data_IF_862739441423
#
_entry.id   IF_862739441423
#
_cell.length_a   1.000
_cell.length_b   1.000
_cell.length_c   1.000
_cell.angle_alpha   90.00
_cell.angle_beta   90.00
_cell.angle_gamma   90.00
#
_symmetry.space_group_name_H-M   'P 1'
#
loop_
_entity.id
_entity.type
_entity.pdbx_description
1 polymer ?
#
# COMPACT_ATOMS: atom_id res chain seq x y z
N UNK A 1 -25.56 -14.52 -23.65
CA UNK A 1 -25.19 -14.38 -22.27
C UNK A 1 -25.73 -15.53 -21.06
N UNK A 2 -25.02 -16.30 -20.64
CA UNK A 2 -25.50 -17.20 -19.34
C UNK A 2 -25.37 -16.72 -18.27
N UNK A 3 -26.52 -17.15 -17.09
CA UNK A 3 -26.00 -16.70 -15.83
C UNK A 3 -24.87 -16.94 -15.07
N UNK A 4 -24.20 -17.80 -15.48
CA UNK A 4 -23.43 -18.33 -14.82
C UNK A 4 -22.30 -17.38 -15.49
N UNK A 5 -21.82 -16.60 -16.53
CA UNK A 5 -20.61 -15.84 -16.95
C UNK A 5 -20.97 -14.33 -16.39
N UNK A 6 -22.46 -14.34 -15.88
CA UNK A 6 -22.34 -12.97 -15.30
C UNK A 6 -22.17 -12.81 -14.00
N UNK A 7 -22.47 -14.30 -12.99
CA UNK A 7 -22.00 -14.41 -11.86
C UNK A 7 -20.36 -14.86 -11.60
N UNK A 8 -19.66 -14.75 -12.77
CA UNK A 8 -18.60 -15.99 -12.97
C UNK A 8 -17.82 -17.04 -11.39
N UNK A 9 -19.53 -18.08 -12.02
CA UNK A 9 -19.57 -19.23 -11.19
C UNK A 9 -19.88 -20.08 -12.66
N UNK A 10 -19.35 -21.55 -11.90
CA UNK A 10 -19.30 -22.74 -12.78
C UNK A 10 -21.33 -22.68 -13.36
N UNK A 11 -21.55 -23.50 -13.87
CA UNK A 11 -22.87 -23.91 -14.20
C UNK A 11 -23.06 -25.06 -12.86
N UNK A 12 -22.18 -25.86 -12.16
CA UNK A 12 -22.68 -26.99 -11.37
C UNK A 12 -22.59 -25.93 -10.36
N UNK A 13 -21.67 -25.01 -9.53
CA UNK A 13 -21.80 -24.33 -8.64
C UNK A 13 -23.30 -23.42 -8.90
N UNK A 14 -24.05 -22.98 -9.61
CA UNK A 14 -25.27 -22.40 -10.09
C UNK A 14 -25.99 -23.26 -9.40
N UNK A 15 -26.02 -24.80 -9.85
CA UNK A 15 -27.11 -25.91 -9.79
C UNK A 15 -27.18 -26.74 -8.38
N UNK A 16 -25.90 -26.60 -7.42
CA UNK A 16 -25.76 -26.85 -5.97
C UNK A 16 -26.72 -25.81 -4.89
N UNK A 17 -27.38 -26.64 -4.11
CA UNK A 17 -27.68 -25.93 -3.00
C UNK A 17 -26.54 -25.56 -1.84
N UNK A 18 -25.21 -25.52 -2.19
CA UNK A 18 -24.49 -25.17 -1.20
C UNK A 18 -23.65 -23.84 -1.91
N UNK A 19 -23.84 -23.06 -0.83
CA UNK A 19 -23.07 -21.96 -1.47
C UNK A 19 -21.85 -21.88 -1.70
N UNK A 20 -21.66 -21.28 -2.85
CA UNK A 20 -20.45 -21.46 -3.58
C UNK A 20 -19.13 -20.95 -2.45
N UNK A 21 -17.96 -22.76 -2.32
CA UNK A 21 -16.78 -21.73 -1.68
C UNK A 21 -16.55 -20.57 -1.97
N UNK A 22 -16.47 -19.96 -0.90
CA UNK A 22 -15.22 -17.94 -1.79
C UNK A 22 -13.95 -18.68 -1.95
N UNK A 23 -13.64 -18.01 -3.44
CA UNK A 23 -12.39 -18.28 -4.05
C UNK A 23 -11.32 -17.60 -3.02
N UNK A 24 -10.45 -19.11 -3.34
CA UNK A 24 -9.11 -18.76 -2.56
C UNK A 24 -8.47 -17.26 -2.42
N UNK A 25 -8.44 -17.45 -0.97
CA UNK A 25 -8.12 -15.32 -0.80
C UNK A 25 -8.78 -14.91 -0.89
N UNK A 26 -10.19 -14.90 -0.65
CA UNK A 26 -11.58 -14.57 -0.06
C UNK A 26 -11.51 -13.83 0.62
N UNK A 27 -11.12 -14.74 2.49
CA UNK A 27 -11.34 -14.89 3.66
C UNK A 27 -10.46 -13.87 3.98
N UNK A 28 -10.12 -13.09 4.80
CA UNK A 28 -9.16 -12.15 5.85
C UNK A 28 -8.44 -13.14 6.92
N UNK A 29 -7.51 -12.75 6.19
CA UNK A 29 -6.39 -13.78 7.48
C UNK A 29 -6.88 -13.53 8.94
N UNK A 30 -6.06 -14.12 9.82
CA UNK A 30 -7.07 -14.21 11.52
C UNK A 30 -5.89 -12.89 11.81
N UNK A 31 -4.99 -12.67 11.34
CA UNK A 31 -3.80 -11.16 11.61
C UNK A 31 -5.00 -9.98 11.64
N UNK A 32 -5.90 -10.14 10.47
CA UNK A 32 -6.45 -8.44 10.12
C UNK A 32 -8.43 -8.73 11.00
N UNK A 33 -8.33 -10.24 11.18
CA UNK A 33 -9.67 -10.34 11.73
C UNK A 33 -9.93 -9.21 12.83
N UNK A 34 -9.14 -9.14 14.40
CA UNK A 34 -9.40 -8.07 15.00
C UNK A 34 -9.78 -6.40 14.59
N UNK A 35 -8.68 -6.32 13.54
CA UNK A 35 -8.63 -4.85 13.37
C UNK A 35 -10.03 -4.51 12.09
N UNK A 36 -10.29 -5.44 11.51
CA UNK A 36 -11.56 -5.46 11.03
C UNK A 36 -12.79 -5.15 11.58
N UNK A 37 -13.32 -6.09 12.94
CA UNK A 37 -13.92 -5.90 13.97
C UNK A 37 -13.85 -4.75 14.80
N UNK A 38 -12.90 -3.98 14.98
CA UNK A 38 -12.76 -2.98 15.54
C UNK A 38 -13.12 -1.82 14.72
N UNK A 39 -12.89 -1.98 13.12
CA UNK A 39 -13.84 -0.62 12.29
C UNK A 39 -15.08 -0.66 12.53
N UNK A 40 -16.06 -1.59 12.44
CA UNK A 40 -17.29 -2.23 13.02
C UNK A 40 -18.02 -1.85 14.49
N UNK A 41 -17.07 -1.84 15.03
CA UNK A 41 -16.94 -1.65 16.83
C UNK A 41 -17.67 -0.34 17.14
N UNK A 42 -18.58 -0.68 18.46
CA UNK A 42 -19.11 1.05 18.69
C UNK A 42 -17.74 1.07 19.99
N UNK A 43 -17.58 2.22 19.87
CA UNK A 43 -16.98 2.93 20.59
C UNK A 43 -17.19 2.69 22.28
N UNK A 44 -16.06 2.07 22.73
CA UNK A 44 -16.72 1.54 24.34
C UNK A 44 -17.19 2.91 25.23
N UNK A 45 -18.31 2.88 26.30
CA UNK A 45 -18.89 4.15 27.69
C UNK A 45 -17.40 4.48 28.21
N UNK A 46 -16.03 4.36 28.21
CA UNK A 46 -14.97 4.83 28.99
C UNK A 46 -14.40 5.92 28.29
N UNK A 47 -13.16 6.75 29.34
CA UNK A 47 -13.00 7.94 29.51
C UNK A 47 -11.86 7.91 28.12
N UNK A 48 -11.44 8.31 26.97
CA UNK A 48 -10.48 8.64 25.81
C UNK A 48 -9.55 8.57 26.45
N UNK A 49 -8.21 7.59 25.68
CA UNK A 49 -6.68 7.83 26.04
C UNK A 49 -6.87 9.54 25.86
N UNK A 50 -5.51 10.04 26.93
CA UNK A 50 -4.91 10.86 26.57
C UNK A 50 -4.22 11.35 25.12
N UNK A 51 -4.57 12.51 24.21
CA UNK A 51 -4.56 12.65 22.89
C UNK A 51 -2.71 12.68 22.53
N UNK A 52 -1.58 13.09 24.15
CA UNK A 52 -0.47 12.74 23.61
C UNK A 52 -0.39 10.43 23.58
N UNK A 53 -0.91 10.07 24.30
CA UNK A 53 -1.23 8.96 24.20
C UNK A 53 -1.39 8.41 23.35
N UNK A 54 -2.29 8.59 22.37
CA UNK A 54 -2.68 8.60 20.99
C UNK A 54 -1.54 8.48 19.98
N UNK A 55 -1.02 9.43 19.70
CA UNK A 55 0.20 10.02 18.97
C UNK A 55 1.40 9.28 19.37
N UNK A 56 1.47 8.80 20.49
CA UNK A 56 3.03 8.07 20.71
C UNK A 56 2.36 6.55 20.13
N UNK A 57 1.82 5.93 20.59
CA UNK A 57 0.73 4.91 20.26
C UNK A 57 1.08 4.95 18.48
N UNK A 58 0.58 5.77 17.88
CA UNK A 58 0.41 5.67 16.73
C UNK A 58 1.47 5.49 15.88
N UNK A 59 2.88 6.65 16.54
CA UNK A 59 4.13 6.72 15.85
C UNK A 59 4.97 5.29 16.07
N UNK A 60 4.60 4.52 17.24
CA UNK A 60 5.12 3.30 17.58
C UNK A 60 4.53 1.97 16.25
N UNK A 61 3.20 2.16 15.85
CA UNK A 61 2.80 1.75 14.83
C UNK A 61 2.85 1.99 13.43
N UNK A 62 3.60 3.29 13.27
CA UNK A 62 4.11 3.79 11.71
C UNK A 62 5.26 3.38 11.52
N UNK A 63 6.59 3.11 13.05
CA UNK A 63 7.67 2.24 13.14
C UNK A 63 7.37 0.97 12.93
N UNK A 64 6.67 0.46 13.47
CA UNK A 64 6.25 -1.21 13.24
C UNK A 64 6.14 -1.27 11.42
N UNK A 65 5.15 -0.57 11.21
CA UNK A 65 4.98 -0.66 9.80
C UNK A 65 6.07 -0.62 8.69
N UNK A 66 6.64 0.40 8.71
CA UNK A 66 8.00 0.36 8.37
C UNK A 66 9.00 -0.68 8.83
N UNK A 67 8.87 -0.98 9.71
CA UNK A 67 10.27 -2.22 9.78
C UNK A 67 9.18 -4.08 10.04
N UNK A 68 8.07 -3.87 8.87
CA UNK A 68 7.56 -4.85 8.73
C UNK A 68 7.27 -6.01 9.79
N UNK A 69 6.70 -5.66 10.94
CA UNK A 69 6.31 -6.13 12.48
C UNK A 69 4.81 -6.45 12.57
N UNK A 70 3.90 -6.96 11.32
CA UNK A 70 2.43 -6.36 11.34
C UNK A 70 1.95 -7.55 11.96
N UNK A 71 2.32 -8.08 13.31
CA UNK A 71 2.09 -8.87 14.10
C UNK A 71 1.95 -8.00 15.26
N UNK A 72 2.57 -6.59 15.35
CA UNK A 72 2.32 -5.84 15.85
C UNK A 72 1.33 -5.16 15.86
N UNK A 73 1.25 -4.36 14.51
CA UNK A 73 -0.15 -4.00 14.18
C UNK A 73 -1.36 -4.52 14.58
N UNK A 74 -1.71 -5.82 13.91
CA UNK A 74 -2.79 -6.87 14.35
C UNK A 74 -3.16 -6.82 15.76
N UNK A 75 -1.98 -6.29 16.65
CA UNK A 75 -2.46 -6.62 18.45
C UNK A 75 -2.83 -5.26 18.46
N UNK A 76 -2.05 -3.96 18.25
CA UNK A 76 -2.15 -2.40 18.33
C UNK A 76 -3.55 -1.72 18.11
N UNK A 77 -3.19 -1.91 16.29
CA UNK A 77 -4.37 -1.32 15.99
C UNK A 77 -6.20 -1.42 16.37
N UNK A 78 -6.76 -2.58 17.05
CA UNK A 78 -7.90 -2.60 17.58
C UNK A 78 -8.22 -1.13 18.30
N UNK A 79 -7.52 -1.22 19.20
CA UNK A 79 -7.44 -0.45 20.76
C UNK A 79 -7.36 1.05 20.07
N UNK A 80 -6.44 1.14 19.42
CA UNK A 80 -5.65 2.69 18.13
C UNK A 80 -6.96 3.19 17.62
N UNK A 81 -7.63 2.31 17.11
CA UNK A 81 -8.95 2.26 16.47
C UNK A 81 -9.81 3.16 17.67
N UNK A 82 -10.28 2.37 18.09
CA UNK A 82 -11.34 2.58 18.93
C UNK A 82 -11.16 3.45 20.20
N UNK A 83 -9.74 4.01 20.56
CA UNK A 83 -9.54 5.03 21.50
C UNK A 83 -9.72 6.75 20.63
N UNK A 84 -8.82 6.32 19.55
CA UNK A 84 -8.70 7.52 18.60
C UNK A 84 -10.38 7.73 18.15
N UNK A 85 -11.19 7.05 18.08
CA UNK A 85 -12.53 7.13 18.07
C UNK A 85 -13.31 8.48 18.64
N UNK A 86 -13.08 7.30 20.10
CA UNK A 86 -13.55 7.96 21.20
C UNK A 86 -13.03 9.49 21.56
N UNK A 87 -11.50 9.42 21.14
CA UNK A 87 -11.07 11.31 21.44
C UNK A 87 -11.91 12.27 20.67
N UNK A 88 -12.07 11.56 19.71
CA UNK A 88 -12.48 12.92 18.07
C UNK A 88 -14.05 12.69 18.49
N UNK A 89 -14.34 12.05 19.19
CA UNK A 89 -15.87 12.33 19.32
C UNK A 89 -16.23 12.74 20.32
N UNK A 90 -15.40 13.02 21.73
CA UNK A 90 -15.38 13.56 22.94
C UNK A 90 -14.86 14.95 23.05
N UNK A 91 -13.88 15.21 21.83
CA UNK A 91 -13.05 16.07 22.47
C UNK A 91 -13.73 17.62 22.32
N UNK A 92 -13.33 18.83 23.11
CA UNK A 92 -13.53 19.82 22.92
C UNK A 92 -13.44 20.85 21.73
N UNK A 93 -14.34 21.82 21.81
CA UNK A 93 -14.31 22.54 20.47
C UNK A 93 -12.73 23.04 20.22
N UNK A 94 -11.80 23.14 21.06
CA UNK A 94 -10.63 23.76 20.85
C UNK A 94 -10.01 22.38 20.71
N UNK A 95 -10.00 21.15 21.07
CA UNK A 95 -9.10 20.30 20.84
C UNK A 95 -9.76 19.53 19.34
N UNK A 96 -10.72 19.53 19.18
CA UNK A 96 -11.51 18.70 17.38
C UNK A 96 -10.74 18.79 16.57
N UNK A 97 -9.89 19.73 16.21
CA UNK A 97 -9.07 19.97 15.03
C UNK A 97 -8.16 18.29 15.28
N UNK A 98 -7.36 18.76 16.18
CA UNK A 98 -6.55 17.86 16.36
C UNK A 98 -6.79 16.20 16.73
N UNK A 99 -8.13 15.78 17.39
CA UNK A 99 -8.36 15.46 17.52
C UNK A 99 -8.47 14.08 15.86
N UNK A 100 -9.37 14.82 15.29
CA UNK A 100 -9.66 14.21 13.42
C UNK A 100 -8.45 13.81 13.06
N UNK A 101 -7.26 14.98 13.14
CA UNK A 101 -5.80 14.45 12.34
C UNK A 101 -5.14 13.34 12.86
N UNK A 102 -5.50 12.99 14.43
CA UNK A 102 -4.85 11.67 14.71
C UNK A 102 -5.95 10.54 14.15
N UNK A 103 -7.50 10.78 14.23
CA UNK A 103 -8.10 9.78 13.90
C UNK A 103 -7.99 9.32 12.67
N UNK A 104 -7.92 10.38 11.65
CA UNK A 104 -7.56 10.36 10.15
C UNK A 104 -6.50 9.40 10.07
N UNK A 105 -5.07 9.64 10.52
CA UNK A 105 -3.69 9.12 10.88
C UNK A 105 -4.17 7.12 11.14
N UNK A 106 -4.41 7.03 12.07
CA UNK A 106 -5.09 5.94 12.41
C UNK A 106 -5.92 5.26 11.53
N UNK A 107 -6.57 5.99 10.80
CA UNK A 107 -7.21 4.92 9.65
C UNK A 107 -6.69 4.99 8.37
N UNK A 108 -5.44 5.77 7.79
CA UNK A 108 -4.44 5.83 7.28
C UNK A 108 -3.85 4.75 7.11
N UNK A 109 -3.34 4.18 8.47
CA UNK A 109 -2.41 3.28 8.78
C UNK A 109 -3.10 2.18 8.75
N UNK A 110 -4.16 1.73 9.22
CA UNK A 110 -5.17 1.20 8.82
C UNK A 110 -5.48 0.44 7.54
N UNK A 111 -5.74 1.55 7.08
CA UNK A 111 -5.67 1.20 5.45
C UNK A 111 -4.16 0.75 4.73
N UNK A 112 -3.03 1.13 5.36
CA UNK A 112 -1.97 0.37 4.75
C UNK A 112 -1.77 -1.00 5.24
N UNK A 113 -2.23 -1.13 6.72
CA UNK A 113 -1.91 -2.59 6.80
C UNK A 113 -2.89 -3.43 6.17
N UNK A 114 -4.41 -3.12 6.15
CA UNK A 114 -4.95 -3.99 5.34
C UNK A 114 -4.81 -4.19 3.91
N UNK A 115 -4.44 -3.26 3.07
CA UNK A 115 -3.66 -3.85 1.51
C UNK A 115 -2.93 -4.35 1.97
N UNK A 116 -2.11 -4.77 2.69
CA UNK A 116 -0.71 -6.10 2.58
C UNK A 116 -1.80 -7.54 2.57
N UNK A 117 -3.10 -7.38 2.83
CA UNK A 117 -3.88 -8.74 2.34
C UNK A 117 -4.50 -8.53 0.85
N UNK A 118 -4.40 -7.66 0.03
CA UNK A 118 -5.09 -7.94 -1.38
C UNK A 118 -6.63 -7.63 -1.27
N UNK A 119 -7.10 -8.49 -2.10
CA UNK A 119 -8.19 -8.10 -2.51
C UNK A 119 -9.17 -9.13 -1.30
N UNK A 120 -8.81 -9.72 -0.68
CA UNK A 120 -9.08 -10.00 0.64
C UNK A 120 -9.40 -9.20 2.02
N UNK A 121 -8.98 -8.11 1.73
CA UNK A 121 -9.63 -7.76 2.63
C UNK A 121 -9.31 -5.73 2.48
N UNK A 122 -9.82 -5.77 0.72
CA UNK A 122 -9.74 -4.34 -0.36
C UNK A 122 -11.31 -3.68 0.15
N UNK A 123 -12.03 -4.16 0.77
CA UNK A 123 -13.42 -3.36 1.17
C UNK A 123 -13.42 -2.47 2.25
N UNK A 124 -12.60 -3.53 2.96
CA UNK A 124 -12.78 -3.00 4.82
C UNK A 124 -11.45 -1.73 4.49
N UNK A 125 -10.16 -1.89 3.98
CA UNK A 125 -9.41 -1.28 3.24
C UNK A 125 -9.85 0.02 2.45
N UNK A 126 -10.87 0.25 1.25
CA UNK A 126 -11.39 1.13 1.22
C UNK A 126 -12.41 1.64 2.24
N UNK A 127 -13.25 1.33 3.41
CA UNK A 127 -13.98 1.65 4.65
C UNK A 127 -12.67 2.60 5.31
N UNK A 128 -11.55 1.86 5.86
CA UNK A 128 -10.75 3.07 6.29
C UNK A 128 -10.11 4.08 5.81
N UNK A 129 -10.15 3.72 4.30
CA UNK A 129 -9.62 4.82 3.78
C UNK A 129 -10.72 6.03 3.34
N UNK A 130 -11.74 5.76 2.82
CA UNK A 130 -12.89 6.70 3.19
C UNK A 130 -13.50 7.87 4.73
N UNK A 131 -13.52 6.83 5.56
CA UNK A 131 -13.00 7.24 6.97
C UNK A 131 -11.73 8.11 7.55
N UNK A 132 -10.85 7.67 6.65
CA UNK A 132 -9.23 8.64 6.59
C UNK A 132 -9.83 10.03 6.47
N UNK A 133 -10.52 9.99 4.95
CA UNK A 133 -10.40 11.16 4.10
C UNK A 133 -11.74 12.51 4.62
N UNK A 134 -12.90 11.88 5.66
CA UNK A 134 -13.91 12.52 6.76
C UNK A 134 -12.95 13.43 7.42
N UNK A 135 -12.60 11.85 8.21
CA UNK A 135 -11.37 12.72 9.16
C UNK A 135 -10.26 14.04 9.08
N UNK A 136 -9.83 13.29 7.68
CA UNK A 136 -9.02 14.86 7.61
C UNK A 136 -9.61 15.77 7.20
N UNK A 137 -10.72 15.72 6.15
CA UNK A 137 -11.07 16.94 5.97
C UNK A 137 -12.10 18.16 7.13
N UNK A 138 -12.10 17.17 8.25
CA UNK A 138 -12.63 17.77 9.72
C UNK A 138 -11.40 18.43 10.42
N UNK A 139 -10.49 17.76 9.87
CA UNK A 139 -8.81 18.55 10.49
C UNK A 139 -8.95 19.68 10.06
N UNK A 140 -8.98 20.05 8.85
CA UNK A 140 -9.06 21.06 7.69
C UNK A 140 -7.65 21.27 7.74
N UNK A 141 -6.54 19.79 7.81
CA UNK A 141 -5.42 20.19 7.64
C UNK A 141 -4.69 19.47 6.48
N UNK A 142 -4.02 20.37 5.51
CA UNK A 142 -3.73 19.89 3.99
C UNK A 142 -3.01 18.73 3.54
N UNK A 143 -2.29 18.31 4.75
CA UNK A 143 -1.09 16.94 4.47
C UNK A 143 -1.98 15.66 4.84
N UNK A 144 -3.17 15.82 6.12
CA UNK A 144 -4.09 14.94 6.59
C UNK A 144 -4.89 14.84 5.18
N UNK A 145 -5.46 15.70 4.65
CA UNK A 145 -6.29 15.50 3.18
C UNK A 145 -5.59 14.91 2.26
N UNK A 146 -4.02 15.11 2.02
CA UNK A 146 -3.49 15.01 0.96
C UNK A 146 -3.15 13.20 1.28
N UNK A 147 -2.96 13.27 2.53
CA UNK A 147 -2.29 11.42 2.92
C UNK A 147 -3.57 10.38 2.87
N UNK A 148 -4.46 11.22 3.36
CA UNK A 148 -5.96 10.57 3.41
C UNK A 148 -6.33 10.22 1.33
N UNK A 149 -6.03 10.93 0.85
CA UNK A 149 -6.34 11.01 -0.50
C UNK A 149 -5.97 9.91 -1.30
N UNK A 150 -4.87 10.06 -1.01
CA UNK A 150 -3.65 8.99 -1.07
C UNK A 150 -4.08 7.11 -1.08
N UNK A 151 -4.79 7.14 0.31
CA UNK A 151 -4.94 6.10 0.66
C UNK A 151 -6.42 5.27 -0.24
N UNK A 152 -7.46 6.56 -1.00
CA UNK A 152 -8.49 6.42 -1.62
C UNK A 152 -8.19 6.38 -2.87
N UNK A 153 -6.79 6.72 -3.46
CA UNK A 153 -6.52 6.68 -5.00
C UNK A 153 -6.08 5.08 -4.97
N UNK A 154 -5.63 4.32 -3.92
CA UNK A 154 -5.14 3.43 -3.75
C UNK A 154 -6.04 2.17 -3.63
N UNK A 155 -7.40 2.66 -3.15
CA UNK A 155 -8.55 1.70 -2.72
C UNK A 155 -9.02 1.45 -4.07
N UNK A 156 -9.39 2.72 -4.62
CA UNK A 156 -10.20 2.58 -6.11
C UNK A 156 -9.20 1.50 -7.20
N UNK A 157 -8.03 1.69 -6.88
CA UNK A 157 -7.40 1.00 -8.07
C UNK A 157 -7.42 -0.78 -7.56
N UNK A 158 -7.73 -1.29 -6.23
CA UNK A 158 -7.90 -2.47 -5.86
C UNK A 158 -9.94 -2.72 -6.21
N UNK A 159 -10.37 -1.69 -6.30
CA UNK A 159 -11.90 -1.88 -7.02
C UNK A 159 -12.01 -2.13 -8.35
N UNK A 160 -10.69 -1.87 -9.18
CA UNK A 160 -10.85 -2.08 -10.49
C UNK A 160 -11.58 -0.88 -11.54
N UNK A 161 -10.78 0.38 -10.28
CA UNK A 161 -11.36 2.01 -10.93
C UNK A 161 -10.15 2.69 -11.15
N UNK A 162 -9.07 2.13 -11.89
CA UNK A 162 -7.44 3.12 -11.65
C UNK A 162 -7.74 4.47 -12.56
N UNK A 163 -8.79 4.64 -13.30
CA UNK A 163 -9.31 6.10 -14.18
C UNK A 163 -9.86 7.05 -13.24
N UNK A 164 -10.42 6.57 -12.60
CA UNK A 164 -11.11 7.37 -11.31
C UNK A 164 -10.39 7.79 -9.76
N UNK A 165 -9.24 6.84 -9.83
CA UNK A 165 -7.85 6.34 -9.08
C UNK A 165 -6.96 8.13 -9.56
N UNK A 166 -6.76 7.77 -10.79
CA UNK A 166 -6.30 8.92 -11.50
C UNK A 166 -6.51 10.62 -11.41
N UNK A 167 -7.58 10.62 -11.79
CA UNK A 167 -8.50 12.11 -11.49
C UNK A 167 -8.37 12.02 -9.66
N UNK A 168 -9.03 11.14 -8.84
CA UNK A 168 -9.23 11.98 -7.97
C UNK A 168 -7.92 12.27 -7.11
N UNK A 169 -6.81 11.38 -7.45
CA UNK A 169 -5.52 11.22 -6.75
C UNK A 169 -4.42 13.04 -7.30
N UNK A 170 -5.16 13.32 -8.74
CA UNK A 170 -4.68 14.97 -9.48
C UNK A 170 -5.63 15.41 -9.12
N UNK A 171 -6.90 15.54 -9.21
CA UNK A 171 -7.34 16.54 -8.45
C UNK A 171 -7.22 17.02 -7.29
N UNK A 172 -6.92 15.84 -6.53
CA UNK A 172 -6.47 16.30 -5.12
C UNK A 172 -4.68 17.16 -4.93
N UNK A 173 -3.74 16.55 -5.95
CA UNK A 173 -2.78 17.27 -5.74
C UNK A 173 -3.00 18.76 -5.94
N UNK A 174 -3.63 18.88 -7.26
CA UNK A 174 -4.10 20.21 -7.42
C UNK A 174 -4.72 21.40 -6.49
N UNK A 175 -5.38 20.68 -5.74
CA UNK A 175 -6.57 21.47 -4.81
C UNK A 175 -5.72 21.66 -3.43
N UNK A 176 -4.69 20.91 -3.61
CA UNK A 176 -3.62 21.04 -2.00
C UNK A 176 -2.66 21.66 -2.06
N UNK A 177 -1.80 21.80 -3.38
CA UNK A 177 -0.82 22.27 -3.87
C UNK A 177 0.12 23.49 -3.42
N UNK A 178 -0.94 24.34 -2.90
CA UNK A 178 -0.33 26.34 -2.52
C UNK A 178 -0.35 25.60 -0.78
N UNK A 179 -1.35 24.95 -0.01
CA UNK A 179 -1.62 24.37 1.00
C UNK A 179 -0.18 23.60 1.46
N UNK A 180 0.04 22.94 0.92
CA UNK A 180 1.08 21.95 0.82
C UNK A 180 2.23 22.57 0.63
N UNK A 181 2.41 22.90 -0.34
CA UNK A 181 3.87 23.91 -0.43
C UNK A 181 4.08 24.86 0.74
N UNK A 182 3.14 25.27 1.37
CA UNK A 182 3.35 26.35 2.97
C UNK A 182 4.05 25.56 3.74
N UNK A 183 3.31 24.32 4.03
CA UNK A 183 3.91 23.45 4.91
C UNK A 183 5.18 22.68 4.63
N UNK A 184 6.18 23.65 3.48
CA UNK A 184 7.99 22.81 3.44
C UNK A 184 7.78 21.07 2.90
N UNK A 185 8.66 20.60 4.06
CA UNK A 185 9.27 19.14 3.31
C UNK A 185 8.26 18.21 3.60
N UNK A 186 7.26 18.01 4.61
CA UNK A 186 6.20 17.46 5.02
C UNK A 186 4.98 17.60 3.78
N UNK A 187 4.73 18.68 3.61
CA UNK A 187 3.70 19.13 2.45
C UNK A 187 3.92 18.61 1.15
N UNK A 188 5.24 18.87 0.82
CA UNK A 188 6.42 18.44 -0.69
C UNK A 188 6.11 17.00 -0.94
N UNK A 189 6.77 16.38 0.36
CA UNK A 189 5.82 14.76 0.66
C UNK A 189 5.04 14.18 0.58
N UNK A 190 4.33 14.97 0.80
CA UNK A 190 2.56 14.59 0.77
C UNK A 190 2.14 15.07 -0.59
N UNK A 191 2.39 16.01 -1.19
CA UNK A 191 2.24 16.28 -2.84
C UNK A 191 2.89 15.52 -3.90
N UNK A 192 4.66 15.22 -3.66
CA UNK A 192 5.18 14.37 -4.54
C UNK A 192 4.02 12.77 -4.23
N UNK A 193 3.97 12.19 -3.21
CA UNK A 193 3.25 10.99 -3.11
C UNK A 193 1.90 11.37 -3.44
N UNK A 194 1.37 12.05 -3.84
CA UNK A 194 0.17 11.87 -4.70
C UNK A 194 0.29 12.00 -6.59
N UNK A 195 0.94 12.63 -6.88
CA UNK A 195 1.87 12.34 -8.19
C UNK A 195 1.92 10.67 -8.31
N UNK A 196 2.80 10.18 -7.20
CA UNK A 196 2.88 8.73 -7.74
C UNK A 196 1.94 7.77 -7.18
N UNK A 197 1.01 8.42 -6.53
CA UNK A 197 -0.33 7.33 -6.63
C UNK A 197 -0.98 7.34 -7.68
N UNK A 198 -1.03 8.37 -8.33
CA UNK A 198 -1.32 8.69 -9.83
C UNK A 198 -0.73 7.77 -10.48
N UNK A 199 0.34 8.04 -11.12
CA UNK A 199 1.71 7.01 -11.76
C UNK A 199 1.25 5.61 -11.74
N UNK A 200 1.37 5.08 -10.32
CA UNK A 200 0.50 3.70 -10.51
C UNK A 200 -0.89 3.32 -10.05
N UNK A 201 -1.51 4.72 -10.22
CA UNK A 201 -3.00 4.03 -10.48
C UNK A 201 -3.09 4.25 -12.56
N UNK A 202 -2.27 4.88 -13.15
CA UNK A 202 -2.04 5.11 -14.46
C UNK A 202 -1.66 3.40 -15.37
N UNK A 203 -0.72 3.24 -14.44
CA UNK A 203 -0.08 1.77 -14.37
C UNK A 203 -0.73 0.66 -14.57
N UNK A 204 -1.89 0.91 -13.64
CA UNK A 204 -3.08 -0.26 -13.33
C UNK A 204 -3.92 -0.21 -14.64
N UNK A 205 -3.83 0.18 -15.58
CA UNK A 205 -4.43 -0.30 -16.81
C UNK A 205 -3.79 -0.38 -18.18
N UNK A 206 -4.70 -1.14 -18.82
CA UNK A 206 -3.98 -1.31 -20.38
C UNK A 206 -3.22 -1.24 -20.72
N UNK A 207 -1.89 -1.14 -21.11
CA UNK A 207 -0.70 -0.41 -21.91
C UNK A 207 -0.87 0.06 -23.17
N UNK A 208 -0.65 1.43 -23.27
CA UNK A 208 -1.02 2.13 -24.23
C UNK A 208 -0.04 3.36 -24.14
N UNK A 209 0.80 3.62 -25.64
CA UNK A 209 1.25 4.54 -25.21
C UNK A 209 0.83 6.02 -24.80
N UNK A 210 -0.51 6.22 -24.75
CA UNK A 210 -0.82 7.65 -24.18
C UNK A 210 -1.22 7.44 -22.56
N UNK A 211 -1.27 6.39 -22.13
CA UNK A 211 -1.03 5.66 -20.49
C UNK A 211 0.46 5.85 -19.92
N UNK A 212 1.34 5.46 -21.11
CA UNK A 212 2.87 4.80 -20.74
C UNK A 212 3.39 6.46 -20.09
N UNK A 213 2.49 7.48 -21.41
CA UNK A 213 3.05 8.67 -20.84
C UNK A 213 2.15 9.93 -20.02
N UNK A 214 1.29 9.06 -19.50
CA UNK A 214 0.60 10.07 -18.67
C UNK A 214 1.10 9.67 -16.99
N UNK A 215 1.31 8.09 -17.13
CA UNK A 215 2.46 7.78 -15.41
C UNK A 215 3.30 7.94 -15.67
N UNK A 216 4.31 7.95 -16.40
CA UNK A 216 5.74 9.04 -16.76
C UNK A 216 5.74 10.43 -16.15
N UNK A 217 4.82 11.27 -16.99
CA UNK A 217 4.45 12.47 -16.32
C UNK A 217 4.01 12.77 -14.80
N UNK A 218 3.54 11.60 -14.32
CA UNK A 218 3.41 11.73 -12.91
C UNK A 218 4.82 11.45 -12.25
N UNK A 219 5.52 10.43 -12.66
CA UNK A 219 6.28 10.35 -11.88
C UNK A 219 7.69 11.36 -12.29
N UNK A 220 7.45 12.50 -13.22
CA UNK A 220 8.29 13.48 -13.75
C UNK A 220 7.92 14.55 -12.56
N UNK A 221 6.84 14.76 -12.64
CA UNK A 221 6.01 15.98 -11.33
C UNK A 221 6.34 15.75 -10.16
N UNK A 222 6.11 14.18 -9.64
CA UNK A 222 6.74 14.14 -8.43
C UNK A 222 8.35 14.00 -8.21
N UNK A 223 9.62 13.53 -9.34
CA UNK A 223 10.70 14.04 -9.18
C UNK A 223 10.79 15.54 -9.21
N UNK A 224 10.03 16.26 -9.84
CA UNK A 224 10.56 18.23 -9.84
C UNK A 224 9.85 18.60 -8.53
N UNK A 225 9.22 17.79 -7.75
CA UNK A 225 8.63 18.10 -5.93
C UNK A 225 9.55 17.35 -4.88
N UNK A 226 10.54 16.28 -5.20
CA UNK A 226 11.53 15.84 -4.98
C UNK A 226 12.78 16.62 -4.96
N UNK A 227 12.92 16.98 -5.62
CA UNK A 227 14.03 18.25 -6.08
C UNK A 227 13.60 19.52 -4.93
N UNK A 228 12.44 19.63 -5.25
CA UNK A 228 11.87 20.90 -4.67
C UNK A 228 12.41 21.17 -2.69
N UNK A 229 12.13 19.76 -2.48
CA UNK A 229 12.19 19.32 -1.17
C UNK A 229 13.46 18.98 -0.88
N UNK A 230 14.66 18.86 -2.03
CA UNK A 230 16.32 18.74 -1.62
C UNK A 230 16.84 17.79 -0.94
N UNK A 231 16.13 16.47 -0.99
CA UNK A 231 16.97 14.98 -1.18
C UNK A 231 15.69 14.05 -0.22
N UNK A 232 16.21 12.60 0.01
CA UNK A 232 15.48 11.77 0.56
C UNK A 232 14.98 12.53 2.55
N UNK A 233 13.56 12.67 2.63
CA UNK A 233 13.09 12.48 3.71
C UNK A 233 12.27 11.61 4.16
N UNK A 234 12.16 11.18 5.64
CA UNK A 234 10.75 10.23 6.09
C UNK A 234 9.90 11.47 6.92
N UNK A 235 9.50 12.43 6.22
CA UNK A 235 8.13 13.21 6.19
C UNK A 235 7.14 12.29 6.35
N UNK A 236 6.25 12.20 7.77
CA UNK A 236 5.11 11.84 7.86
C UNK A 236 5.25 10.44 7.35
N UNK A 237 6.04 9.18 7.62
CA UNK A 237 6.54 8.18 7.37
C UNK A 237 6.20 7.70 5.79
N UNK A 238 6.64 8.60 4.89
CA UNK A 238 6.33 8.38 3.53
C UNK A 238 7.72 7.66 2.56
N UNK A 239 8.93 8.17 3.27
CA UNK A 239 10.31 7.91 2.79
C UNK A 239 10.15 8.50 1.69
N UNK A 240 9.73 10.22 1.18
CA UNK A 240 9.43 10.30 0.08
C UNK A 240 10.98 11.42 -0.26
N UNK A 241 11.41 11.39 -1.60
CA UNK A 241 12.68 11.81 -1.96
C UNK A 241 12.92 11.09 -3.58
N UNK A 242 14.43 11.60 -3.98
CA UNK A 242 14.80 11.15 -5.16
C UNK A 242 14.42 9.23 -5.02
N UNK A 243 14.58 8.72 -4.50
CA UNK A 243 14.88 7.30 -4.18
C UNK A 243 13.93 6.83 -4.46
N UNK A 244 12.58 7.38 -3.44
CA UNK A 244 11.54 6.94 -3.96
C UNK A 244 10.70 6.99 -5.23
N UNK A 245 10.99 7.91 -5.83
CA UNK A 245 10.22 8.30 -6.85
C UNK A 245 10.85 7.20 -8.21
N UNK A 246 12.69 7.01 -8.17
CA UNK A 246 12.98 5.85 -8.88
C UNK A 246 12.42 4.64 -8.80
N UNK A 247 11.83 4.02 -7.24
CA UNK A 247 11.37 2.71 -6.60
C UNK A 247 10.13 2.94 -7.65
N UNK A 248 9.43 3.89 -7.39
CA UNK A 248 7.99 4.19 -8.16
C UNK A 248 8.27 3.83 -9.91
N UNK A 249 9.06 4.68 -10.34
CA UNK A 249 9.19 4.45 -11.44
C UNK A 249 9.63 2.78 -12.07
N UNK A 250 10.24 2.04 -11.04
CA UNK A 250 10.53 0.29 -11.33
C UNK A 250 9.25 -0.31 -11.58
N UNK A 251 8.37 0.14 -10.35
CA UNK A 251 6.82 -0.62 -10.06
C UNK A 251 6.10 -0.45 -11.26
N UNK A 252 6.35 0.97 -11.63
CA UNK A 252 5.20 1.28 -13.08
C UNK A 252 5.50 0.50 -14.21
N UNK A 253 7.18 0.51 -14.68
CA UNK A 253 7.51 0.15 -15.83
C UNK A 253 7.08 -1.51 -15.58
N UNK A 254 7.14 -2.15 -14.67
CA UNK A 254 7.23 -3.51 -14.32
C UNK A 254 5.02 -3.98 -14.87
N UNK A 255 4.13 -2.43 -13.92
CA UNK A 255 2.76 -2.90 -14.15
C UNK A 255 2.56 -2.54 -16.09
N UNK A 256 3.19 -1.76 -16.01
CA UNK A 256 2.94 -2.00 -17.96
C UNK A 256 3.77 -3.18 -18.61
N UNK A 257 4.33 -4.33 -17.86
CA UNK A 257 4.70 -5.41 -18.37
C UNK A 257 6.19 -4.71 -18.98
N UNK A 258 7.19 -4.01 -18.95
CA UNK A 258 8.10 -3.50 -19.69
C UNK A 258 9.24 -4.00 -18.26
N UNK A 259 9.69 -5.27 -18.25
CA UNK A 259 10.74 -5.79 -17.57
C UNK A 259 12.37 -5.00 -17.32
N UNK A 260 12.36 -4.94 -19.48
CA UNK A 260 13.87 -4.42 -19.44
C UNK A 260 13.84 -3.13 -18.49
N UNK A 261 13.09 -1.66 -19.54
CA UNK A 261 13.38 -0.78 -18.58
C UNK A 261 13.29 -0.41 -17.28
N UNK A 262 12.49 -1.83 -16.39
CA UNK A 262 12.39 -1.61 -14.97
C UNK A 262 14.06 -1.95 -14.28
N UNK A 263 14.64 -2.58 -14.80
CA UNK A 263 15.53 -3.50 -14.66
C UNK A 263 17.04 -2.46 -14.72
N UNK A 264 16.63 -1.44 -15.89
CA UNK A 264 17.22 -0.24 -15.92
C UNK A 264 17.29 0.84 -15.53
N UNK A 265 16.14 1.36 -14.95
CA UNK A 265 15.93 1.77 -14.01
C UNK A 265 16.24 1.78 -12.47
N UNK A 266 16.10 0.80 -12.11
CA UNK A 266 16.40 0.19 -10.55
C UNK A 266 17.88 0.09 -10.80
N UNK A 267 18.85 0.06 -11.72
CA UNK A 267 20.30 0.53 -11.92
C UNK A 267 21.02 1.64 -11.63
N UNK A 268 19.59 2.89 -11.77
CA UNK A 268 19.92 4.20 -11.34
C UNK A 268 19.19 4.72 -10.37
N UNK A 269 19.02 3.37 -9.06
CA UNK A 269 18.92 3.99 -7.57
C UNK A 269 20.28 3.60 -7.35
N UNK A 270 20.35 4.51 -5.97
CA UNK A 270 21.67 4.48 -5.55
C UNK A 270 21.57 3.17 -4.31
N UNK A 271 22.36 1.96 -4.21
CA UNK A 271 22.15 1.80 -2.98
C UNK A 271 22.57 1.95 -1.81
N UNK A 272 23.54 3.18 -1.75
CA UNK A 272 23.52 3.68 -0.12
C UNK A 272 22.31 4.38 0.22
N UNK A 273 21.51 5.05 -0.81
CA UNK A 273 20.44 5.86 -0.59
C UNK A 273 19.29 4.32 -0.03
N UNK A 274 18.97 3.54 -1.11
CA UNK A 274 18.04 2.39 -0.71
C UNK A 274 18.33 1.67 0.28
N UNK A 275 19.39 1.76 0.81
CA UNK A 275 19.84 1.29 2.14
C UNK A 275 19.71 2.16 3.33
N UNK A 276 19.47 3.22 2.84
CA UNK A 276 18.83 4.05 4.23
C UNK A 276 16.99 4.04 4.65
N UNK A 277 16.78 3.23 3.36
CA UNK A 277 15.31 3.36 3.08
C UNK A 277 14.17 2.35 4.32
N UNK A 278 13.39 2.18 4.46
CA UNK A 278 12.53 1.41 5.40
C UNK A 278 12.76 0.16 5.10
N UNK A 279 12.53 -0.44 5.93
CA UNK A 279 12.83 -2.49 5.59
C UNK A 279 12.00 -2.56 4.43
N UNK A 280 10.48 -2.42 4.69
CA UNK A 280 9.63 -2.25 4.02
C UNK A 280 9.62 -1.96 2.67
N UNK A 281 10.32 -1.09 2.03
CA UNK A 281 10.98 -0.62 1.23
C UNK A 281 11.60 -1.11 0.55
N UNK A 282 13.00 -1.22 0.85
CA UNK A 282 13.87 -2.20 0.69
C UNK A 282 13.49 -3.83 0.51
N UNK A 283 12.69 -4.25 1.04
CA UNK A 283 12.23 -5.62 0.30
C UNK A 283 11.05 -5.56 -0.45
N UNK A 284 10.45 -4.47 -0.77
CA UNK A 284 9.14 -4.16 -1.82
C UNK A 284 10.38 -3.93 -3.10
N UNK A 285 11.54 -3.46 -2.42
CA UNK A 285 12.08 -3.23 -4.24
C UNK A 285 12.99 -4.78 -4.84
N UNK A 286 13.19 -5.48 -3.82
CA UNK A 286 13.51 -7.08 -4.19
C UNK A 286 12.82 -7.47 -4.33
N UNK A 287 11.20 -7.57 -4.15
CA UNK A 287 10.10 -7.90 -5.00
C UNK A 287 9.93 -7.39 -6.41
N UNK A 288 10.10 -6.18 -6.91
CA UNK A 288 9.83 -5.58 -7.81
C UNK A 288 11.00 -6.02 -8.75
N UNK A 289 12.48 -6.30 -8.27
CA UNK A 289 13.40 -6.72 -8.84
C UNK A 289 13.42 -8.53 -9.13
N UNK A 290 12.89 -8.82 -8.50
CA UNK A 290 12.21 -10.31 -9.03
C UNK A 290 10.94 -10.57 -10.24
N UNK A 291 10.17 -9.67 -10.05
CA UNK A 291 8.93 -9.22 -11.06
C UNK A 291 9.61 -9.02 -12.66
N UNK A 292 10.72 -7.90 -12.71
CA UNK A 292 11.14 -7.48 -13.50
C UNK A 292 12.16 -8.70 -13.85
N UNK A 293 12.66 -9.18 -13.24
CA UNK A 293 13.66 -10.82 -13.45
C UNK A 293 13.07 -11.48 -14.69
N UNK A 294 12.27 -12.13 -13.92
CA UNK A 294 10.87 -12.87 -14.20
C UNK A 294 10.05 -12.55 -15.13
N UNK A 295 9.76 -11.44 -16.23
CA UNK A 295 8.89 -10.67 -17.53
C UNK A 295 10.63 -10.82 -18.20
N UNK A 296 11.78 -11.02 -17.98
CA UNK A 296 12.53 -10.97 -18.44
C UNK A 296 13.07 -12.11 -18.69
N UNK A 297 12.31 -12.92 -18.23
CA UNK A 297 13.04 -14.74 -17.80
C UNK A 297 14.20 -15.02 -17.33
N UNK A 298 14.94 -14.41 -16.67
CA UNK A 298 15.98 -14.09 -15.56
C UNK A 298 15.37 -14.87 -14.38
N UNK A 299 15.72 -16.19 -14.66
CA UNK A 299 14.59 -17.02 -13.53
C UNK A 299 15.78 -17.01 -12.43
N UNK A 300 17.07 -17.39 -12.37
CA UNK A 300 17.90 -17.03 -11.05
C UNK A 300 17.98 -16.30 -10.52
N UNK A 301 18.31 -15.04 -11.10
CA UNK A 301 18.20 -13.95 -10.83
C UNK A 301 16.64 -13.26 -10.09
N UNK A 302 16.09 -13.74 -10.25
CA UNK A 302 14.47 -13.79 -9.89
C UNK A 302 13.99 -14.75 -8.57
N UNK A 303 15.02 -15.38 -8.50
CA UNK A 303 14.83 -16.18 -7.52
C UNK A 303 15.93 -15.59 -6.17
N UNK A 304 17.09 -15.20 -6.65
CA UNK A 304 17.95 -14.37 -5.49
C UNK A 304 17.30 -13.50 -5.27
N UNK A 305 16.61 -12.27 -5.67
CA UNK A 305 16.16 -11.07 -5.22
C UNK A 305 14.53 -11.70 -4.22
N UNK A 306 13.92 -12.78 -4.59
CA UNK A 306 12.97 -13.26 -3.68
C UNK A 306 13.46 -13.38 -2.21
N UNK A 307 14.88 -14.62 -2.65
CA UNK A 307 15.58 -14.88 -0.81
C UNK A 307 15.94 -13.85 -0.59
N UNK A 308 16.41 -13.02 -0.96
CA UNK A 308 16.85 -11.32 -0.29
C UNK A 308 15.79 -10.73 0.03
N UNK A 309 14.79 -10.72 -0.37
CA UNK A 309 13.25 -10.13 0.05
C UNK A 309 13.01 -11.04 1.56
N UNK A 310 13.06 -12.44 1.56
CA UNK A 310 12.13 -13.17 2.13
C UNK A 310 13.74 -13.26 3.81
N UNK A 311 14.98 -12.89 3.76
CA UNK A 311 15.77 -12.67 4.75
C UNK A 311 15.46 -11.48 5.42
N UNK A 312 15.31 -10.88 4.60
CA UNK A 312 14.97 -8.77 5.19
C UNK A 312 13.88 -8.78 5.59
N UNK A 313 12.84 -9.10 4.93
CA UNK A 313 11.14 -9.23 5.46
C UNK A 313 10.64 -9.89 5.11
N UNK A 314 10.54 -11.51 5.89
CA UNK A 314 10.10 -12.37 5.53
C UNK A 314 8.24 -12.20 5.41
N UNK A 315 7.35 -11.32 5.98
CA UNK A 315 6.04 -10.57 5.93
C UNK A 315 5.98 -9.86 4.13
N UNK A 316 6.78 -9.52 3.99
CA UNK A 316 6.66 -9.33 2.59
C UNK A 316 6.70 -10.04 1.93
N UNK A 317 7.21 -11.34 1.96
CA UNK A 317 6.97 -12.39 0.67
C UNK A 317 6.66 -13.37 1.42
N UNK A 318 6.20 -14.05 2.61
CA UNK A 318 4.95 -15.31 3.23
C UNK A 318 4.07 -14.84 3.12
N UNK A 319 3.68 -13.50 3.79
CA UNK A 319 2.11 -13.02 4.34
C UNK A 319 1.61 -12.22 3.40
N UNK A 320 2.32 -12.30 1.77
CA UNK A 320 1.46 -10.75 0.70
C UNK A 320 1.54 -12.06 -0.46
N UNK A 321 0.03 -11.90 -0.50
CA UNK A 321 -0.63 -12.61 -1.88
C UNK A 321 0.03 -12.87 -3.13
N UNK A 322 0.16 -10.89 -3.65
CA UNK A 322 0.71 -11.46 -4.40
C UNK A 322 2.68 -11.35 -4.85
N UNK A 323 2.81 -11.36 -3.43
CA UNK A 323 4.32 -12.30 -3.79
C UNK A 323 4.06 -13.15 -3.57
N UNK A 324 3.73 -14.15 -2.76
CA UNK A 324 3.29 -15.89 -2.76
C UNK A 324 3.03 -16.16 -4.27
N UNK A 325 1.92 -15.19 -5.03
CA UNK A 325 1.62 -15.83 -6.44
C UNK A 325 2.86 -15.66 -7.04
N UNK A 326 4.04 -14.31 -6.98
CA UNK A 326 5.47 -14.54 -7.64
C UNK A 326 6.04 -15.96 -7.11
N UNK A 327 6.30 -15.63 -6.41
CA UNK A 327 7.18 -17.40 -5.61
C UNK A 327 6.44 -18.95 -6.74
N UNK A 328 5.19 -18.77 -6.90
CA UNK A 328 4.39 -19.59 -7.18
C UNK A 328 4.33 -19.87 -8.60
N UNK A 329 4.62 -18.67 -9.64
CA UNK A 329 4.62 -18.19 -10.77
C UNK A 329 5.96 -18.79 -11.19
N UNK A 330 7.27 -18.33 -10.43
CA UNK A 330 8.71 -18.56 -10.36
C UNK A 330 8.84 -20.03 -10.46
N UNK A 331 8.43 -20.44 -9.87
CA UNK A 331 8.38 -22.07 -9.45
C UNK A 331 7.89 -23.13 -10.58
N UNK A 332 6.83 -22.37 -11.19
CA UNK A 332 5.92 -23.31 -12.11
C UNK A 332 7.02 -22.90 -13.34
N UNK A 333 7.62 -21.38 -13.76
CA UNK A 333 7.97 -21.55 -14.78
C UNK A 333 9.67 -22.34 -14.54
N UNK A 334 10.24 -22.53 -13.80
CA UNK A 334 11.53 -23.30 -13.11
C UNK A 334 11.73 -24.88 -13.63
N UNK A 335 11.89 -25.44 -14.60
CA UNK A 335 11.46 -27.27 -14.76
C UNK A 335 12.42 -28.36 -12.97
N UNK A 336 13.44 -27.17 -12.77
CA UNK A 336 14.03 -27.92 -11.32
C UNK A 336 14.49 -26.86 -11.04
N UNK A 337 13.53 -26.22 -9.67
CA UNK A 337 13.83 -25.27 -8.67
C UNK A 337 15.10 -25.69 -8.26
N UNK A 338 15.94 -24.82 -7.75
CA UNK A 338 16.89 -25.54 -6.32
C UNK A 338 16.48 -25.32 -5.10
N UNK A 339 17.14 -25.55 -4.38
CA UNK A 339 17.01 -26.08 -2.64
C UNK A 339 15.71 -25.11 -2.09
N UNK A 340 16.87 -23.83 -2.19
CA UNK A 340 16.40 -22.55 -1.82
C UNK A 340 15.41 -22.29 -2.01
N UNK A 341 14.75 -22.22 -3.62
CA UNK A 341 13.49 -21.56 -4.13
C UNK A 341 12.51 -22.83 -3.73
N UNK A 342 12.42 -24.09 -3.81
CA UNK A 342 11.60 -24.77 -3.03
C UNK A 342 11.22 -24.74 -1.53
N UNK A 343 12.45 -24.30 -0.70
CA UNK A 343 11.79 -24.29 0.94
C UNK A 343 11.36 -22.65 1.06
N UNK A 344 11.58 -21.91 0.31
CA UNK A 344 11.01 -20.69 0.20
C UNK A 344 9.27 -21.04 -0.03
N UNK A 345 9.09 -21.77 -0.90
CA UNK A 345 7.49 -21.99 -1.63
C UNK A 345 7.13 -22.83 -0.63
N UNK A 346 7.75 -23.80 -0.07
CA UNK A 346 7.35 -24.57 1.58
C UNK A 346 6.60 -23.35 2.70
N UNK A 347 7.36 -22.68 2.96
CA UNK A 347 7.50 -21.26 3.96
C UNK A 347 6.49 -20.43 3.25
N UNK A 348 6.11 -20.56 2.11
CA UNK A 348 5.05 -19.64 1.99
C UNK A 348 3.71 -20.30 1.66
N UNK A 349 3.95 -22.05 1.86
CA UNK A 349 2.86 -22.88 2.03
C UNK A 349 1.81 -22.85 0.63
N UNK A 350 2.80 -23.32 -0.34
CA UNK A 350 2.77 -23.57 -1.89
C UNK A 350 3.50 -25.39 -1.51
N UNK A 351 2.84 -25.95 -2.42
CA UNK A 351 3.30 -27.31 -2.89
C UNK A 351 4.50 -27.16 -3.64
N UNK A 352 5.53 -27.23 -3.56
CA UNK A 352 6.60 -27.35 -4.63
C UNK A 352 7.02 -28.83 -4.98
#
# INVERSE_FOLDING_TARGET
MRAADVLRITLEQLLTDSPPEPPAGSTPPADALGVIDALYGAPPSTDPPAPAILRRRLGYCCEAFQACHYATLARELPDLITGAGQAAHSAPVGEQTEAQAVLSRVYQLVTSYLHKYGEATAIQAALAADRALVAAERSGDPVQIGAAARRVAKSLVYQQRPETAVQFATAAARRLEGGLTEQGPLGLSTLGMLYLSAALAASSQECTTARVQAASGFVNEAADVAERQGGDRDEDWTMFGPTNVGLHRVDMLIRFGDGWSALEAADEVSQEALAGMSRERQAGHHVAMARASLLTRRKGTAAEELLEADKLAPEEVRGRPDTVNLVKDLVGATPRPGNELRALAERCGLRA
#
